data_IF_176165524185
#
_entry.id   IF_176165524185
#
_cell.length_a   1.000
_cell.length_b   1.000
_cell.length_c   1.000
_cell.angle_alpha   90.00
_cell.angle_beta   90.00
_cell.angle_gamma   90.00
#
_symmetry.space_group_name_H-M   'P 1'
#
loop_
_entity.id
_entity.type
_entity.pdbx_description
1 polymer ?
#
# COMPACT_ATOMS: atom_id res chain seq x y z
N UNK A 1 1.73 -33.72 -26.47
CA UNK A 1 2.21 -32.18 -26.11
C UNK A 1 3.27 -31.73 -26.06
N UNK A 2 4.05 -31.10 -26.08
CA UNK A 2 5.48 -30.47 -26.22
C UNK A 2 5.62 -30.58 -23.92
N UNK A 3 6.29 -31.01 -23.63
CA UNK A 3 6.38 -30.48 -22.06
C UNK A 3 7.34 -28.94 -21.76
N UNK A 4 6.40 -28.17 -21.28
CA UNK A 4 6.80 -26.95 -20.85
C UNK A 4 8.32 -26.63 -19.84
N UNK A 5 8.66 -25.89 -20.34
CA UNK A 5 10.28 -25.64 -20.20
C UNK A 5 9.99 -24.60 -19.20
N UNK A 6 10.41 -25.25 -17.75
CA UNK A 6 9.72 -24.32 -16.50
C UNK A 6 11.81 -23.59 -16.05
N UNK A 7 11.50 -22.46 -16.68
CA UNK A 7 13.09 -21.46 -16.84
C UNK A 7 13.47 -21.51 -15.18
N UNK A 8 14.64 -21.36 -14.58
CA UNK A 8 14.11 -21.27 -13.07
C UNK A 8 15.24 -19.57 -12.70
N UNK A 9 14.30 -18.95 -11.93
CA UNK A 9 14.81 -17.48 -11.60
C UNK A 9 13.24 -16.89 -11.86
N UNK A 10 12.89 -16.92 -10.65
CA UNK A 10 12.40 -15.92 -9.80
C UNK A 10 10.50 -15.52 -9.97
N UNK A 11 10.00 -16.47 -9.52
CA UNK A 11 8.77 -16.26 -8.48
C UNK A 11 8.09 -15.01 -9.63
N UNK A 12 6.81 -16.17 -9.88
CA UNK A 12 5.31 -16.02 -10.55
C UNK A 12 5.44 -14.70 -9.55
N UNK A 13 4.75 -13.24 -10.08
CA UNK A 13 4.60 -12.38 -9.32
C UNK A 13 3.08 -12.77 -8.31
N UNK A 14 3.20 -13.09 -7.08
CA UNK A 14 2.32 -13.81 -6.28
C UNK A 14 1.89 -12.54 -6.40
N UNK A 15 0.48 -12.30 -6.90
CA UNK A 15 -0.79 -11.52 -6.99
C UNK A 15 -0.99 -11.41 -5.35
N UNK A 16 -0.40 -10.96 -4.73
CA UNK A 16 -0.63 -10.77 -3.23
C UNK A 16 -2.46 -9.95 -3.72
N UNK A 17 -3.88 -10.94 -3.37
CA UNK A 17 -4.82 -10.63 -4.01
C UNK A 17 -5.34 -9.74 -2.34
N UNK A 18 -4.82 -8.42 -2.37
CA UNK A 18 -5.60 -7.62 -1.36
C UNK A 18 -6.31 -7.41 -2.03
N UNK A 19 -7.30 -7.57 -1.61
CA UNK A 19 -8.93 -5.89 -1.90
C UNK A 19 -8.53 -4.84 -1.89
N UNK A 20 -8.08 -4.54 -3.08
CA UNK A 20 -7.65 -2.74 -3.30
C UNK A 20 -8.66 -2.20 -2.47
N UNK A 21 -9.12 -1.39 -1.55
CA UNK A 21 -10.02 -0.64 -1.52
C UNK A 21 -9.49 1.16 -1.09
N UNK A 22 -10.55 2.09 -2.23
CA UNK A 22 -10.32 3.03 -2.02
C UNK A 22 -10.92 3.91 -0.88
N UNK A 23 -10.08 5.11 -0.60
CA UNK A 23 -10.31 5.97 0.21
C UNK A 23 -9.72 7.53 0.41
N UNK A 24 -10.98 8.77 0.26
CA UNK A 24 -10.22 9.96 0.25
C UNK A 24 -10.14 10.47 1.40
N UNK A 25 -10.41 9.96 2.83
CA UNK A 25 -10.36 10.62 3.95
C UNK A 25 -9.36 9.64 4.71
N UNK A 26 -8.81 10.30 5.88
CA UNK A 26 -7.61 9.16 6.78
C UNK A 26 -8.62 8.16 7.48
N UNK A 27 -9.74 8.47 8.09
CA UNK A 27 -10.64 7.73 8.94
C UNK A 27 -10.95 6.63 7.95
N UNK A 28 -11.24 7.09 7.08
CA UNK A 28 -12.05 5.64 6.18
C UNK A 28 -10.70 4.84 5.87
N UNK A 29 -9.73 5.60 5.10
CA UNK A 29 -8.67 4.72 5.10
C UNK A 29 -8.23 3.64 6.45
N UNK A 30 -7.97 4.14 7.55
CA UNK A 30 -8.09 3.62 8.67
C UNK A 30 -8.60 2.35 8.89
N UNK A 31 -10.36 2.54 8.68
CA UNK A 31 -11.28 1.41 8.75
C UNK A 31 -11.30 0.41 7.70
N UNK A 32 -10.83 1.03 6.68
CA UNK A 32 -10.71 0.08 5.30
C UNK A 32 -9.25 -0.91 6.09
N UNK A 33 -8.07 -0.16 6.93
CA UNK A 33 -7.00 -0.90 7.24
C UNK A 33 -7.61 -1.89 8.28
N UNK A 34 -7.99 -1.65 9.18
CA UNK A 34 -8.56 -1.99 10.03
C UNK A 34 -9.38 -3.57 9.79
N UNK A 35 -10.21 -3.51 8.54
CA UNK A 35 -10.58 -4.58 8.44
C UNK A 35 -10.26 -5.39 6.80
N UNK A 36 -9.27 -5.34 6.47
CA UNK A 36 -8.64 -5.43 5.16
C UNK A 36 -7.78 -5.94 5.00
N UNK A 37 -6.76 -5.00 6.04
CA UNK A 37 -5.22 -5.11 6.16
C UNK A 37 -4.86 -4.12 4.94
N UNK A 38 -5.39 -3.39 3.93
CA UNK A 38 -4.76 -2.95 2.91
C UNK A 38 -5.71 -1.45 2.02
N UNK A 39 -5.38 -0.66 2.18
CA UNK A 39 -6.12 0.45 1.83
C UNK A 39 -5.37 1.26 0.69
N UNK A 40 -6.06 2.07 -0.15
CA UNK A 40 -5.68 3.14 -1.15
C UNK A 40 -5.98 4.48 -1.41
N UNK A 41 -5.25 5.39 -1.59
CA UNK A 41 -5.82 6.85 -1.93
C UNK A 41 -4.66 7.13 -3.34
N UNK A 42 -5.73 7.83 -4.11
CA UNK A 42 -5.24 8.27 -5.49
C UNK A 42 -5.76 9.96 -5.74
N UNK A 43 -4.60 10.51 -5.91
CA UNK A 43 -4.61 11.52 -6.48
C UNK A 43 -4.01 12.57 -7.20
N UNK A 44 -4.11 13.67 -8.00
CA UNK A 44 -2.96 14.18 -8.90
C UNK A 44 -1.34 14.12 -8.71
N UNK A 45 -0.84 13.84 -6.88
CA UNK A 45 0.48 13.85 -7.31
C UNK A 45 0.85 12.28 -7.30
N UNK A 46 -0.27 11.33 -7.18
CA UNK A 46 0.08 10.21 -7.30
C UNK A 46 -0.76 8.97 -6.23
N UNK A 47 -0.21 7.85 -6.02
CA UNK A 47 -1.27 7.11 -4.61
C UNK A 47 -0.27 6.84 -3.48
N UNK A 48 -1.04 6.94 -2.62
CA UNK A 48 -0.59 6.37 -1.38
C UNK A 48 -1.13 4.52 -1.50
N UNK A 49 -0.58 3.66 -0.96
CA UNK A 49 -1.09 2.66 -0.81
C UNK A 49 -0.39 2.32 0.75
N UNK A 50 -1.18 1.91 1.52
CA UNK A 50 -0.76 1.28 2.93
C UNK A 50 -1.57 -0.17 3.53
N UNK A 51 -0.73 -1.10 4.22
CA UNK A 51 -1.15 -2.20 4.54
C UNK A 51 -0.55 -2.70 5.81
N UNK A 52 -1.38 -3.69 6.52
CA UNK A 52 -0.85 -4.48 7.70
C UNK A 52 0.69 -5.49 7.04
N UNK A 53 1.73 -5.98 7.24
CA UNK A 53 2.89 -7.16 7.12
C UNK A 53 1.87 -7.64 8.02
N UNK A 54 2.66 -9.32 7.58
CA UNK A 54 2.80 -10.58 8.83
C UNK A 54 3.03 -10.27 10.41
N UNK A 55 3.95 -9.26 10.16
CA UNK A 55 4.89 -8.56 11.73
C UNK A 55 3.79 -7.84 12.44
N UNK A 56 2.80 -7.89 11.90
CA UNK A 56 1.65 -6.88 12.59
C UNK A 56 2.44 -5.24 12.72
N UNK A 57 2.85 -5.10 11.82
CA UNK A 57 3.44 -3.20 10.91
C UNK A 57 2.94 -2.85 10.02
N UNK A 58 2.41 -1.76 10.34
CA UNK A 58 1.93 -0.50 9.52
C UNK A 58 2.91 -0.47 8.40
N UNK A 59 2.97 -0.53 7.03
CA UNK A 59 3.18 -0.04 6.34
C UNK A 59 2.57 0.76 5.06
N UNK A 60 3.32 1.78 4.89
CA UNK A 60 3.03 3.00 3.72
C UNK A 60 4.18 3.18 2.44
N UNK A 61 3.45 3.31 1.44
CA UNK A 61 4.06 3.93 -0.13
C UNK A 61 3.51 5.02 -0.34
N UNK A 62 4.24 5.83 -1.11
CA UNK A 62 3.81 6.65 -1.57
C UNK A 62 4.40 6.75 -3.27
N UNK A 63 3.40 6.48 -4.14
CA UNK A 63 4.17 6.12 -5.44
C UNK A 63 3.77 6.92 -6.39
N UNK A 64 4.73 7.48 -7.52
CA UNK A 64 4.26 8.99 -8.89
C UNK A 64 4.62 7.88 -10.19
N UNK A 65 3.89 7.68 -10.80
CA UNK A 65 4.22 7.23 -12.26
C UNK A 65 5.26 5.68 -12.04
N UNK A 66 4.31 4.84 -10.97
CA UNK A 66 5.26 3.70 -10.44
C UNK A 66 6.14 3.69 -9.86
N UNK A 67 6.99 4.77 -9.45
CA UNK A 67 8.19 4.85 -8.59
C UNK A 67 7.85 5.42 -7.14
N UNK A 68 8.28 4.96 -6.47
CA UNK A 68 8.18 4.91 -5.05
C UNK A 68 8.66 6.60 -4.62
N UNK A 69 8.27 7.63 -4.08
CA UNK A 69 8.88 8.58 -3.44
C UNK A 69 9.44 8.52 -2.02
N UNK A 70 8.33 7.73 -1.50
CA UNK A 70 8.40 8.15 0.15
C UNK A 70 7.78 6.45 0.45
N UNK A 71 8.35 6.11 1.61
CA UNK A 71 7.72 4.96 2.32
C UNK A 71 7.92 4.92 3.88
N UNK A 72 7.19 3.98 4.54
CA UNK A 72 7.41 4.30 6.14
C UNK A 72 6.80 2.63 6.47
N UNK A 73 7.81 2.06 7.55
CA UNK A 73 7.11 1.07 8.04
C UNK A 73 7.29 1.12 9.88
N UNK A 74 6.16 1.48 10.57
CA UNK A 74 6.15 1.38 11.99
C UNK A 74 5.12 -0.05 12.49
N UNK A 75 5.53 0.19 13.62
CA UNK A 75 4.15 -0.54 15.20
C UNK A 75 3.47 0.30 15.32
N UNK A 76 3.39 2.20 15.09
CA UNK A 76 2.36 2.84 15.43
C UNK A 76 1.68 3.42 14.36
N UNK A 77 0.42 2.99 14.77
CA UNK A 77 -0.66 3.47 14.05
C UNK A 77 -0.33 5.17 14.06
N UNK A 78 -0.06 5.80 15.21
CA UNK A 78 0.10 7.89 15.00
C UNK A 78 1.12 7.57 14.35
N UNK A 79 2.24 7.10 14.17
CA UNK A 79 3.41 7.27 12.92
C UNK A 79 2.74 7.24 11.82
N UNK A 80 1.75 6.27 11.50
CA UNK A 80 1.66 6.16 10.13
C UNK A 80 0.43 7.26 9.94
N UNK A 81 -0.45 7.46 11.10
CA UNK A 81 -1.28 8.99 10.26
C UNK A 81 -0.83 10.46 10.32
N UNK A 82 0.65 10.05 11.15
CA UNK A 82 1.26 11.61 10.79
C UNK A 82 1.83 11.58 9.36
N UNK A 83 2.19 10.34 9.14
CA UNK A 83 2.77 10.14 7.46
C UNK A 83 1.45 9.84 6.31
N UNK A 84 0.41 9.58 6.88
CA UNK A 84 -0.82 9.94 5.93
C UNK A 84 -1.21 11.64 6.12
N UNK A 85 -1.07 12.18 6.87
CA UNK A 85 -1.74 13.43 7.08
C UNK A 85 -0.56 14.63 5.97
N UNK A 86 0.44 14.16 5.93
CA UNK A 86 1.44 14.59 5.14
C UNK A 86 1.22 14.59 3.48
N UNK A 87 0.83 13.25 3.00
CA UNK A 87 0.37 13.12 1.72
C UNK A 87 -0.98 14.05 1.90
N UNK A 88 -2.02 13.71 2.62
CA UNK A 88 -3.08 14.52 2.30
C UNK A 88 -2.81 15.93 2.01
N UNK A 89 -2.17 16.64 2.47
CA UNK A 89 -2.03 18.22 2.85
C UNK A 89 -1.02 17.79 1.37
N UNK A 90 -0.80 17.71 0.57
CA UNK A 90 0.20 17.88 -0.85
C UNK A 90 -0.90 17.48 -1.85
N UNK A 91 -2.29 16.75 -1.87
CA UNK A 91 -3.39 16.94 -2.73
C UNK A 91 -4.20 18.08 -2.54
N UNK A 92 -4.23 18.85 -1.72
CA UNK A 92 -4.93 20.56 -1.39
C UNK A 92 -4.06 21.73 -1.33
#
# INVERSE_FOLDING_TARGET
MKPAIIKPGRIEPIYFDFDTHYFDDIDDGLKILDKYSYAVSSGSDGSVDVWVDDDSKYRGEFSRFRTVISYIETRSSDELIIWLNEYLKKQY
#
